data_IF_587838313385
#
_entry.id   IF_587838313385
#
_cell.length_a   1.000
_cell.length_b   1.000
_cell.length_c   1.000
_cell.angle_alpha   90.00
_cell.angle_beta   90.00
_cell.angle_gamma   90.00
#
_symmetry.space_group_name_H-M   'P 1'
#
loop_
_entity.id
_entity.type
_entity.pdbx_description
1 polymer ?
#
# COMPACT_ATOMS: atom_id res chain seq x y z
N UNK A 1 -11.46 4.64 -21.12
CA UNK A 1 -11.27 3.19 -21.02
C UNK A 1 -11.88 2.39 -20.34
N UNK A 2 -12.20 1.22 -20.18
CA UNK A 2 -11.95 -0.34 -19.36
C UNK A 2 -10.74 -0.51 -19.29
N UNK A 3 -10.32 -0.83 -17.64
CA UNK A 3 -8.74 -1.32 -17.16
C UNK A 3 -8.89 -2.82 -16.65
N UNK A 4 -8.48 -3.37 -17.63
CA UNK A 4 -8.72 -5.00 -17.07
C UNK A 4 -7.92 -5.24 -15.34
N UNK A 5 -8.48 -6.13 -14.62
CA UNK A 5 -7.24 -6.61 -13.79
C UNK A 5 -5.95 -6.88 -13.94
N UNK A 6 -5.17 -6.73 -13.09
CA UNK A 6 -3.82 -6.43 -13.32
C UNK A 6 -3.09 -5.40 -14.27
N UNK A 7 -4.04 -4.60 -14.76
CA UNK A 7 -3.37 -3.72 -15.98
C UNK A 7 -2.14 -2.84 -15.33
N UNK A 8 -1.13 -2.88 -15.48
CA UNK A 8 0.11 -1.96 -15.07
C UNK A 8 0.27 -0.95 -15.43
N UNK A 9 1.12 -0.05 -14.40
CA UNK A 9 1.17 1.58 -14.84
C UNK A 9 2.47 1.56 -14.17
N UNK A 10 3.29 2.94 -14.25
CA UNK A 10 4.13 3.42 -13.40
C UNK A 10 3.61 4.57 -12.63
N UNK A 11 4.20 4.50 -11.43
CA UNK A 11 4.07 5.64 -10.64
C UNK A 11 5.67 6.38 -10.54
N UNK A 12 5.84 7.46 -11.40
CA UNK A 12 7.46 7.98 -11.58
C UNK A 12 7.17 9.68 -11.29
N UNK A 13 8.34 10.12 -11.68
CA UNK A 13 9.02 11.70 -10.74
C UNK A 13 10.25 11.68 -10.89
N UNK A 14 10.39 12.55 -9.88
CA UNK A 14 11.92 12.77 -9.57
C UNK A 14 12.60 12.31 -8.27
N UNK A 15 13.58 11.48 -8.34
CA UNK A 15 14.44 11.20 -7.13
C UNK A 15 14.31 12.21 -6.58
N UNK A 16 13.98 12.21 -5.01
CA UNK A 16 14.65 13.19 -3.70
C UNK A 16 14.64 12.04 -2.93
N UNK A 17 15.73 13.75 -2.11
CA UNK A 17 16.10 12.92 -0.44
C UNK A 17 14.33 13.11 0.22
N UNK A 18 13.91 12.22 1.15
CA UNK A 18 12.84 12.35 1.88
C UNK A 18 12.65 13.63 2.74
N UNK A 19 11.63 14.58 2.67
CA UNK A 19 12.15 15.62 3.68
C UNK A 19 10.07 15.75 4.17
N UNK A 20 10.08 16.06 5.26
CA UNK A 20 8.55 16.16 5.55
C UNK A 20 7.83 17.44 5.50
N UNK A 21 9.16 18.27 5.73
CA UNK A 21 8.50 19.75 5.70
C UNK A 21 8.46 20.05 4.13
N UNK A 22 8.65 19.77 3.45
CA UNK A 22 8.44 20.31 1.70
C UNK A 22 7.04 20.05 1.27
N UNK A 23 6.28 20.80 0.62
CA UNK A 23 5.29 20.43 0.28
C UNK A 23 4.89 19.50 -0.65
N UNK A 24 5.61 18.77 -1.31
CA UNK A 24 5.68 17.86 -2.09
C UNK A 24 5.29 16.39 -1.35
N UNK A 25 5.90 16.98 -0.19
CA UNK A 25 6.34 15.67 0.38
C UNK A 25 4.69 13.80 0.64
N UNK A 26 3.80 15.59 0.56
CA UNK A 26 2.20 14.54 0.31
C UNK A 26 2.26 13.76 -1.21
N UNK A 27 2.86 13.99 -1.99
CA UNK A 27 2.57 12.88 -3.29
C UNK A 27 3.80 12.43 -3.37
N UNK A 28 4.51 12.27 -2.59
CA UNK A 28 5.78 11.37 -2.47
C UNK A 28 5.58 10.06 -2.19
N UNK A 29 5.99 8.97 -2.65
CA UNK A 29 6.04 7.11 -2.44
C UNK A 29 7.63 7.30 -2.50
N UNK A 30 7.95 6.60 -1.07
CA UNK A 30 9.11 5.13 -1.13
C UNK A 30 9.95 4.89 -2.30
N UNK A 31 10.82 5.03 -2.89
CA UNK A 31 11.25 4.59 -4.40
C UNK A 31 12.08 3.39 -4.05
N UNK A 32 13.09 2.72 -3.21
CA UNK A 32 13.80 1.53 -2.55
C UNK A 32 13.94 2.21 -1.32
N UNK A 33 14.09 1.09 -0.35
CA UNK A 33 14.71 1.23 1.49
C UNK A 33 15.98 2.34 1.06
N UNK A 34 16.23 3.36 1.94
CA UNK A 34 17.73 3.92 1.84
C UNK A 34 17.62 4.71 0.88
N UNK A 35 16.98 4.87 -0.61
CA UNK A 35 16.73 5.08 -1.93
C UNK A 35 16.06 6.61 -2.29
N UNK A 36 16.03 7.34 -0.96
CA UNK A 36 14.50 8.71 -0.46
C UNK A 36 13.19 8.07 -1.78
N UNK A 37 12.37 9.11 -1.98
CA UNK A 37 11.12 9.18 -2.69
C UNK A 37 11.17 9.61 -4.31
N UNK A 38 9.66 9.11 -4.30
CA UNK A 38 9.59 9.63 -6.19
C UNK A 38 8.58 10.94 -5.46
N UNK A 39 9.47 12.28 -6.08
CA UNK A 39 8.34 13.50 -6.25
C UNK A 39 7.31 13.23 -7.67
N UNK A 40 6.39 12.95 -7.76
CA UNK A 40 5.44 13.09 -9.08
C UNK A 40 5.08 14.48 -9.49
N UNK A 41 5.64 15.54 -8.35
CA UNK A 41 4.47 16.87 -8.77
C UNK A 41 5.10 17.85 -9.74
N UNK A 42 6.36 17.65 -9.85
CA UNK A 42 6.68 18.46 -11.27
C UNK A 42 6.29 17.89 -12.69
N UNK A 43 5.86 16.60 -12.69
CA UNK A 43 5.61 15.60 -13.08
C UNK A 43 3.96 15.65 -14.24
N UNK A 44 2.97 16.53 -14.76
CA UNK A 44 1.58 16.20 -15.13
C UNK A 44 1.85 14.62 -15.36
N UNK A 45 2.27 13.92 -16.25
CA UNK A 45 1.82 12.93 -16.97
C UNK A 45 2.30 11.47 -15.65
N UNK A 46 2.38 11.79 -14.78
CA UNK A 46 2.52 10.87 -13.19
C UNK A 46 0.87 10.62 -12.34
N UNK A 47 0.33 10.14 -13.33
CA UNK A 47 -0.99 9.58 -13.30
C UNK A 47 -1.52 9.52 -11.60
N UNK A 48 -0.25 8.81 -10.83
CA UNK A 48 -0.75 8.18 -9.62
C UNK A 48 -0.63 9.56 -8.68
N UNK A 49 -0.33 10.51 -8.80
CA UNK A 49 -0.67 11.90 -7.84
C UNK A 49 -2.34 12.40 -7.71
N UNK A 50 -3.18 11.73 -8.97
CA UNK A 50 -4.35 12.06 -8.77
C UNK A 50 -5.03 11.01 -8.60
N UNK A 51 -4.71 9.81 -7.76
CA UNK A 51 -5.17 8.57 -7.42
C UNK A 51 -5.25 9.05 -5.80
N UNK A 52 -6.77 9.34 -5.50
CA UNK A 52 -7.17 9.61 -4.18
C UNK A 52 -7.07 8.75 -3.24
N UNK A 53 -7.30 8.72 -1.54
CA UNK A 53 -6.95 7.43 -0.77
C UNK A 53 -8.13 7.44 -0.40
N UNK A 54 -8.97 5.92 -0.15
CA UNK A 54 -10.46 5.48 -0.17
C UNK A 54 -10.68 5.70 1.00
N UNK A 55 -11.87 6.37 1.61
CA UNK A 55 -12.58 6.69 2.60
C UNK A 55 -13.21 5.60 3.35
N UNK A 56 -13.85 5.66 4.43
CA UNK A 56 -14.53 5.02 5.07
C UNK A 56 -14.96 3.48 4.34
N UNK A 57 -15.60 3.64 3.07
CA UNK A 57 -16.81 2.39 3.17
C UNK A 57 -16.32 2.32 1.85
N UNK A 58 -14.67 2.40 1.03
CA UNK A 58 -14.67 2.25 -0.11
C UNK A 58 -13.47 1.62 -0.14
N UNK A 59 -12.68 1.05 -1.35
CA UNK A 59 -11.61 -0.05 -1.33
C UNK A 59 -10.22 0.51 -2.07
N UNK A 60 -8.89 0.23 -1.80
CA UNK A 60 -8.38 0.41 -2.92
C UNK A 60 -8.27 -0.15 -4.02
N UNK A 61 -7.79 0.39 -5.21
CA UNK A 61 -7.72 -0.38 -6.50
C UNK A 61 -6.65 -1.15 -6.85
N UNK A 62 -5.61 -0.20 -6.43
CA UNK A 62 -4.08 -0.08 -7.12
C UNK A 62 -3.40 -0.46 -5.87
N UNK A 63 -2.26 -1.25 -5.90
CA UNK A 63 -1.39 -1.98 -5.34
C UNK A 63 0.55 -1.78 -5.75
N UNK A 64 0.79 -1.41 -5.25
CA UNK A 64 2.32 -1.18 -5.59
C UNK A 64 3.15 -2.89 -6.00
N UNK A 65 3.55 -2.71 -7.44
CA UNK A 65 4.18 -3.71 -7.89
C UNK A 65 5.60 -3.84 -6.97
N UNK A 66 6.71 -4.70 -7.02
CA UNK A 66 7.35 -4.99 -6.96
C UNK A 66 8.63 -4.73 -7.98
N UNK A 67 8.54 -4.26 -9.02
CA UNK A 67 9.16 -3.62 -9.79
C UNK A 67 9.28 -2.27 -10.00
N UNK A 68 10.76 -1.54 -10.36
CA UNK A 68 11.23 -0.22 -10.15
C UNK A 68 11.93 0.12 -11.11
N UNK A 69 11.74 1.07 -11.27
CA UNK A 69 12.63 2.08 -12.72
C UNK A 69 13.53 2.41 -12.26
N UNK A 70 14.73 2.73 -12.92
CA UNK A 70 15.53 3.54 -12.45
C UNK A 70 16.86 3.08 -11.25
N UNK A 71 17.93 3.59 -11.24
CA UNK A 71 19.18 3.26 -9.65
C UNK A 71 19.04 4.17 -9.01
N UNK A 72 19.88 4.14 -8.12
CA UNK A 72 20.50 4.67 -6.97
C UNK A 72 20.43 6.17 -7.55
N UNK A 73 21.22 6.53 -8.69
CA UNK A 73 21.75 7.85 -8.81
C UNK A 73 20.87 8.37 -9.99
N UNK A 74 19.52 7.84 -10.59
CA UNK A 74 19.10 8.02 -11.65
C UNK A 74 18.03 10.26 -11.45
N UNK A 75 18.23 10.61 -11.80
CA UNK A 75 17.35 11.76 -11.56
C UNK A 75 16.20 11.59 -11.53
N UNK A 76 15.31 10.71 -12.61
CA UNK A 76 13.52 10.41 -13.00
C UNK A 76 13.75 8.55 -12.22
N UNK A 77 12.80 8.42 -11.65
CA UNK A 77 12.76 6.94 -10.97
C UNK A 77 11.20 6.65 -11.44
N UNK A 78 10.74 5.50 -11.10
CA UNK A 78 9.55 4.86 -10.77
C UNK A 78 9.33 3.71 -10.33
N UNK A 79 8.15 3.16 -9.60
CA UNK A 79 7.64 2.19 -9.21
C UNK A 79 6.70 1.82 -10.11
N UNK A 80 5.99 0.33 -10.12
CA UNK A 80 5.23 -0.45 -10.76
C UNK A 80 3.96 -0.27 -9.89
N UNK A 81 2.91 -0.25 -10.57
CA UNK A 81 1.53 0.20 -9.48
C UNK A 81 0.53 -0.71 -10.72
N UNK A 82 0.23 -1.97 -10.18
CA UNK A 82 -1.09 -2.69 -10.81
C UNK A 82 -2.54 -2.55 -10.31
N UNK A 83 -3.70 -2.89 -11.25
CA UNK A 83 -4.79 -3.10 -10.66
C UNK A 83 -5.12 -4.33 -10.03
N UNK A 84 -5.79 -4.48 -8.82
CA UNK A 84 -6.20 -5.75 -8.14
C UNK A 84 -7.24 -6.16 -8.72
N UNK A 85 -8.21 -5.22 -9.70
CA UNK A 85 -8.99 -5.72 -10.17
C UNK A 85 -9.81 -4.90 -11.10
N UNK A 86 -10.58 -5.10 -11.92
CA UNK A 86 -10.73 -4.47 -13.17
C UNK A 86 -11.43 -3.34 -13.10
N UNK A 87 -11.40 -2.27 -13.42
CA UNK A 87 -11.65 -1.06 -13.05
C UNK A 87 -12.33 -0.22 -14.42
N UNK A 88 -13.75 -0.16 -14.38
CA UNK A 88 -14.49 0.25 -15.58
C UNK A 88 -13.93 1.84 -15.91
N UNK A 89 -14.56 2.10 -16.88
CA UNK A 89 -14.45 3.72 -17.53
C UNK A 89 -15.06 4.58 -16.37
N UNK A 90 -14.77 5.77 -16.41
CA UNK A 90 -15.04 6.59 -15.60
C UNK A 90 -15.02 6.16 -14.05
N UNK A 91 -14.55 4.98 -13.17
CA UNK A 91 -14.43 4.93 -12.79
C UNK A 91 -13.15 5.28 -11.66
N UNK A 92 -12.97 5.84 -10.35
CA UNK A 92 -11.79 6.81 -9.70
C UNK A 92 -10.96 5.42 -9.20
N UNK A 93 -9.45 5.88 -9.81
CA UNK A 93 -8.32 5.04 -9.31
C UNK A 93 -8.00 5.46 -7.61
N UNK A 94 -7.77 4.51 -6.78
CA UNK A 94 -7.85 5.00 -5.36
C UNK A 94 -6.53 4.32 -4.93
N UNK A 95 -5.61 4.69 -4.32
CA UNK A 95 -4.06 4.48 -4.01
C UNK A 95 -4.35 4.38 -2.35
N UNK A 96 -3.48 3.42 -1.60
CA UNK A 96 -3.57 3.27 0.03
C UNK A 96 -2.14 4.25 0.01
N UNK A 97 -2.19 5.30 1.15
CA UNK A 97 -1.29 5.76 1.31
C UNK A 97 -0.20 5.61 2.45
N UNK A 98 -0.89 4.61 3.09
CA UNK A 98 -0.64 3.74 4.53
C UNK A 98 -1.18 4.90 5.40
N UNK A 99 -1.74 4.09 6.78
CA UNK A 99 -2.10 4.05 8.18
C UNK A 99 -2.07 5.30 8.76
N UNK A 100 -0.38 5.84 8.54
CA UNK A 100 -0.08 6.85 9.20
C UNK A 100 -0.17 7.98 8.65
N UNK A 101 -0.34 8.47 7.67
CA UNK A 101 -0.95 9.33 6.95
C UNK A 101 -1.68 10.00 7.43
N UNK A 102 -3.34 9.01 7.57
CA UNK A 102 -4.50 9.62 8.55
C UNK A 102 -3.93 9.95 9.67
N UNK A 103 -2.82 9.05 10.77
CA UNK A 103 -2.81 8.92 11.72
C UNK A 103 -2.12 10.84 12.31
N UNK A 104 -1.54 10.99 11.58
CA UNK A 104 -0.23 12.41 11.30
C UNK A 104 -1.32 13.47 11.15
N UNK A 105 -2.42 13.43 10.84
CA UNK A 105 -3.18 14.56 10.57
C UNK A 105 -4.37 14.20 11.21
N UNK A 106 -4.83 14.87 12.17
CA UNK A 106 -6.42 14.44 12.87
C UNK A 106 -7.19 15.76 12.42
N UNK A 107 -6.62 16.41 11.76
CA UNK A 107 -7.41 17.17 11.39
C UNK A 107 -8.55 16.90 10.02
N UNK A 108 -8.14 16.01 9.32
CA UNK A 108 -8.62 15.21 8.07
C UNK A 108 -9.80 14.65 8.50
N UNK A 109 -10.86 15.21 8.17
CA UNK A 109 -11.87 13.88 8.49
C UNK A 109 -12.20 13.07 7.16
N UNK A 110 -12.28 11.79 7.46
CA UNK A 110 -11.91 10.89 6.16
C UNK A 110 -13.29 10.73 5.94
N UNK A 111 -13.66 10.32 4.34
CA UNK A 111 -14.80 11.18 3.73
C UNK A 111 -14.61 9.95 2.45
N UNK A 112 -15.82 9.31 1.85
CA UNK A 112 -15.89 8.55 1.02
C UNK A 112 -15.50 9.84 -0.77
N UNK A 113 -14.82 8.96 -1.29
CA UNK A 113 -14.02 10.29 -2.53
C UNK A 113 -15.12 10.26 -3.67
N UNK A 114 -15.30 8.67 -3.89
CA UNK A 114 -16.29 8.57 -4.89
C UNK A 114 -18.01 9.21 -5.43
N UNK A 115 -17.71 9.47 -6.63
CA UNK A 115 -19.06 10.43 -6.77
C UNK A 115 -20.16 9.67 -7.80
N UNK A 116 -21.01 10.03 -7.41
CA UNK A 116 -22.40 9.36 -8.97
C UNK A 116 -21.52 9.64 -10.47
N UNK A 117 -20.82 10.17 -10.58
CA UNK A 117 -20.47 10.54 -11.78
C UNK A 117 -19.07 9.64 -12.22
N UNK A 118 -18.50 9.66 -11.01
CA UNK A 118 -17.40 8.62 -10.86
C UNK A 118 -17.09 8.27 -9.74
N UNK A 119 -17.95 6.74 -9.59
CA UNK A 119 -17.97 5.87 -8.33
C UNK A 119 -16.62 5.30 -8.42
N UNK A 120 -16.32 4.91 -6.87
CA UNK A 120 -15.12 4.11 -6.56
C UNK A 120 -15.64 2.77 -6.05
N UNK A 121 -14.77 1.78 -5.50
CA UNK A 121 -15.02 0.06 -5.61
C UNK A 121 -15.44 0.17 -4.22
N UNK A 122 -16.27 -0.15 -3.77
CA UNK A 122 -17.06 0.10 -2.05
C UNK A 122 -16.11 -1.62 -1.36
N UNK A 123 -15.71 -0.74 0.19
CA UNK A 123 -15.28 -2.13 0.75
C UNK A 123 -16.53 -3.12 0.91
N UNK A 124 -16.29 -4.47 1.33
CA UNK A 124 -17.56 -5.66 1.48
C UNK A 124 -17.69 -4.97 3.14
N UNK A 125 -19.56 -5.14 3.27
CA UNK A 125 -19.56 -4.51 4.52
C UNK A 125 -19.25 -5.44 5.52
N UNK A 126 -19.25 -4.68 6.73
CA UNK A 126 -18.34 -5.17 7.46
C UNK A 126 -19.66 -6.14 8.45
N UNK A 127 -19.29 -7.65 8.31
CA UNK A 127 -20.30 -8.64 9.34
C UNK A 127 -20.58 -9.73 8.18
N UNK A 128 -20.28 -9.55 6.74
CA UNK A 128 -20.58 -10.51 5.58
C UNK A 128 -19.97 -11.77 5.80
N UNK A 129 -18.82 -11.51 5.69
CA UNK A 129 -17.87 -12.36 6.36
C UNK A 129 -18.11 -13.64 7.35
N UNK A 130 -18.44 -13.02 8.11
CA UNK A 130 -19.15 -13.31 9.75
C UNK A 130 -20.99 -14.46 8.70
N UNK A 131 -21.20 -13.70 8.73
CA UNK A 131 -22.61 -14.46 8.15
C UNK A 131 -22.32 -15.48 6.97
N UNK A 132 -21.16 -15.25 6.05
CA UNK A 132 -20.70 -16.50 5.28
C UNK A 132 -19.75 -17.11 5.90
N UNK A 133 -19.77 -17.34 6.90
CA UNK A 133 -19.07 -18.44 7.70
C UNK A 133 -20.00 -18.88 8.45
N UNK A 134 -20.69 -18.14 8.80
CA UNK A 134 -22.33 -19.29 9.90
C UNK A 134 -23.07 -19.83 8.80
N UNK A 135 -23.13 -19.69 7.02
CA UNK A 135 -24.02 -20.16 6.50
C UNK A 135 -23.09 -21.81 6.09
N UNK A 136 -21.96 -21.45 5.67
CA UNK A 136 -20.85 -22.43 5.38
C UNK A 136 -21.25 -23.57 6.97
N UNK A 137 -21.06 -23.57 7.67
CA UNK A 137 -21.01 -24.15 9.04
C UNK A 137 -22.65 -25.21 9.07
N UNK A 138 -23.57 -24.06 8.81
CA UNK A 138 -24.87 -25.18 9.14
C UNK A 138 -25.45 -25.59 7.89
N UNK A 139 -24.42 -25.75 6.68
CA UNK A 139 -24.73 -26.90 5.66
C UNK A 139 -24.11 -28.17 5.36
N UNK A 140 -23.45 -28.61 6.54
CA UNK A 140 -22.67 -29.31 6.42
C UNK A 140 -23.38 -31.05 7.64
N UNK A 141 -24.41 -30.69 8.07
CA UNK A 141 -25.07 -31.50 8.88
C UNK A 141 -26.47 -31.81 8.64
N UNK A 142 -26.41 -32.75 7.44
CA UNK A 142 -27.97 -33.32 7.41
C UNK A 142 -27.77 -34.18 5.81
N UNK A 143 -27.62 -35.07 5.60
CA UNK A 143 -27.22 -36.00 4.65
C UNK A 143 -26.61 -38.08 5.13
N UNK A 144 -27.60 -38.71 5.67
CA UNK A 144 -28.13 -39.87 5.70
C UNK A 144 -26.80 -40.81 5.84
N UNK A 145 -26.82 -41.77 6.78
CA UNK A 145 -26.64 -42.77 6.59
C UNK A 145 -27.15 -43.44 5.90
N UNK A 146 -26.49 -44.70 5.25
CA UNK A 146 -26.17 -45.78 5.73
C UNK A 146 -25.46 -46.96 4.74
N UNK A 147 -24.52 -47.80 4.92
CA UNK A 147 -24.56 -49.48 4.58
C UNK A 147 -23.86 -50.21 3.40
N UNK A 148 -22.27 -49.92 3.57
CA UNK A 148 -22.17 -51.19 2.79
C UNK A 148 -20.85 -51.59 2.95
N UNK A 149 -20.11 -52.34 3.35
CA UNK A 149 -18.50 -52.74 3.58
C UNK A 149 -18.58 -53.44 2.29
N UNK A 150 -17.32 -53.52 1.60
CA UNK A 150 -16.51 -54.80 1.76
C UNK A 150 -14.94 -54.42 1.70
N UNK A 151 -14.15 -55.60 2.90
CA UNK A 151 -12.34 -55.29 2.73
C UNK A 151 -11.98 -55.49 1.73
N UNK A 152 -10.85 -54.84 1.56
CA UNK A 152 -9.68 -54.77 0.33
C UNK A 152 -8.52 -54.40 0.79
N UNK A 153 -7.64 -55.19 1.13
CA UNK A 153 -6.31 -55.60 1.53
C UNK A 153 -5.31 -55.21 -0.10
N UNK A 154 -4.41 -54.04 0.49
CA UNK A 154 -2.95 -53.33 0.28
C UNK A 154 -2.13 -52.35 0.61
N UNK A 155 -1.05 -52.79 0.76
CA UNK A 155 0.17 -51.88 1.89
C UNK A 155 0.30 -51.03 0.55
N UNK A 156 1.21 -49.27 1.47
CA UNK A 156 1.08 -48.49 0.65
C UNK A 156 2.19 -47.48 1.61
N UNK A 157 3.18 -47.85 1.82
CA UNK A 157 4.38 -47.31 2.77
C UNK A 157 4.15 -45.63 2.95
N UNK A 158 4.00 -45.53 4.13
CA UNK A 158 4.16 -43.88 4.37
C UNK A 158 4.99 -43.28 5.04
N UNK A 159 5.91 -42.37 4.12
CA UNK A 159 7.11 -42.16 4.78
C UNK A 159 6.74 -40.55 5.35
N UNK A 160 7.51 -40.53 6.61
CA UNK A 160 7.50 -39.50 7.09
C UNK A 160 7.62 -38.02 6.95
N UNK A 161 6.93 -36.80 6.40
CA UNK A 161 7.66 -35.46 6.04
C UNK A 161 7.10 -34.87 7.20
N UNK A 162 8.36 -34.48 8.03
CA UNK A 162 8.62 -33.73 9.00
C UNK A 162 8.44 -32.33 8.11
N UNK A 163 7.70 -31.32 9.06
CA UNK A 163 7.31 -30.45 8.54
C UNK A 163 8.95 -29.03 9.24
N UNK A 164 9.02 -28.18 8.22
CA UNK A 164 10.18 -27.59 8.39
C UNK A 164 9.66 -26.35 9.17
N UNK A 165 10.30 -25.78 10.13
CA UNK A 165 10.50 -25.14 11.15
C UNK A 165 10.22 -23.23 11.03
N UNK A 166 9.10 -22.80 11.28
CA UNK A 166 9.24 -21.39 11.08
C UNK A 166 9.83 -20.50 11.71
N UNK A 167 10.48 -20.00 10.49
CA UNK A 167 11.82 -19.13 10.75
C UNK A 167 10.96 -17.61 10.97
N UNK A 168 10.67 -17.20 12.29
CA UNK A 168 10.63 -15.68 12.85
C UNK A 168 11.99 -14.91 12.35
N UNK A 169 11.59 -14.14 11.33
CA UNK A 169 12.19 -12.74 11.07
C UNK A 169 11.91 -11.36 11.96
N UNK A 170 12.98 -11.53 12.98
CA UNK A 170 12.77 -10.09 13.80
C UNK A 170 12.66 -9.29 12.89
N UNK A 171 11.83 -7.80 13.15
CA UNK A 171 11.92 -6.36 12.55
C UNK A 171 13.08 -6.11 13.46
N UNK A 172 13.87 -5.49 13.04
CA UNK A 172 14.84 -5.14 12.98
C UNK A 172 14.35 -3.31 13.19
N UNK A 173 14.35 -2.76 13.83
CA UNK A 173 14.09 -1.27 14.39
C UNK A 173 15.44 -0.25 14.47
N UNK A 174 15.22 0.30 13.65
CA UNK A 174 16.77 1.38 13.88
C UNK A 174 16.70 2.12 14.92
N UNK A 175 17.41 1.95 15.77
CA UNK A 175 18.20 2.34 17.17
C UNK A 175 17.99 4.15 16.77
N UNK A 176 17.48 4.66 17.71
CA UNK A 176 17.49 6.44 17.44
C UNK A 176 18.32 7.04 18.62
N UNK A 177 19.43 7.32 18.06
CA UNK A 177 20.26 8.08 19.51
C UNK A 177 21.52 8.72 18.28
N UNK A 178 21.54 10.08 18.38
CA UNK A 178 21.78 11.53 18.14
C UNK A 178 21.06 12.53 17.75
N UNK A 179 21.03 13.61 18.39
CA UNK A 179 21.46 14.00 19.26
C UNK A 179 21.29 15.41 19.73
N UNK A 180 21.87 15.70 21.35
CA UNK A 180 21.47 16.65 21.96
C UNK A 180 22.49 17.52 22.23
N UNK A 181 22.90 18.71 22.28
CA UNK A 181 23.84 20.08 22.36
C UNK A 181 23.70 20.59 21.57
N UNK A 182 23.01 22.25 21.89
CA UNK A 182 23.33 23.09 22.28
C UNK A 182 24.06 23.93 21.41
N UNK A 183 23.45 24.72 20.52
CA UNK A 183 23.34 26.51 20.67
C UNK A 183 24.26 27.27 21.87
N UNK A 184 25.06 27.78 20.95
CA UNK A 184 26.21 29.28 21.54
C UNK A 184 25.79 30.24 20.17
N UNK A 185 25.40 31.08 21.04
CA UNK A 185 25.87 32.86 20.48
C UNK A 185 26.45 33.19 19.17
N UNK A 186 25.62 33.93 18.10
CA UNK A 186 25.60 35.02 18.04
C UNK A 186 25.87 36.22 18.46
N UNK A 187 26.45 37.16 17.25
CA UNK A 187 27.05 38.17 17.27
C UNK A 187 27.96 38.96 16.49
N UNK A 188 27.43 40.36 16.01
CA UNK A 188 28.58 40.80 15.07
C UNK A 188 28.30 41.09 13.23
N UNK A 189 27.17 41.30 12.82
CA UNK A 189 27.02 43.31 12.70
C UNK A 189 28.60 43.73 11.73
N UNK A 190 28.36 43.98 10.28
CA UNK A 190 28.28 45.20 9.94
C UNK A 190 28.21 45.49 8.71
N UNK A 191 26.62 46.53 8.38
CA UNK A 191 26.21 46.48 7.22
C UNK A 191 27.25 48.12 6.30
N UNK A 192 28.06 47.61 5.12
CA UNK A 192 28.50 48.71 4.21
C UNK A 192 27.25 49.30 3.25
N UNK A 193 27.55 50.61 3.73
CA UNK A 193 26.86 51.46 2.86
C UNK A 193 27.77 52.37 1.57
N UNK A 194 27.62 52.09 0.46
CA UNK A 194 28.65 52.33 -0.43
C UNK A 194 28.13 53.77 -0.73
N UNK A 195 29.25 54.58 -0.99
CA UNK A 195 29.54 55.56 -1.60
C UNK A 195 29.55 56.17 -2.79
#
# INVERSE_FOLDING_TARGET
RDLPKGYRFVFWGDRVPWNASKPSAEFAIEFKTNCGVIDPTPHAGSMAQYASHPGPHERCNIVRGWEVFGKRYDAVVGCEMKLKEACPKNHQLLLFYGADWFAGRPEIIRADVGTPKYPTPQAAPRGSKAAAAKKAAKGKGKGAASKGAPKGTSNGRVVKVTKPKASARSAGAPSAKAGKAARKALGERTNGVAA
#
